data_IF_254422327059
#
_entry.id   IF_254422327059
#
_cell.length_a   1.000
_cell.length_b   1.000
_cell.length_c   1.000
_cell.angle_alpha   90.00
_cell.angle_beta   90.00
_cell.angle_gamma   90.00
#
_symmetry.space_group_name_H-M   'P 1'
#
loop_
_entity.id
_entity.type
_entity.pdbx_description
1 polymer ?
#
# COMPACT_ATOMS: atom_id res chain seq x y z
N UNK A 1 -0.94 -49.61 29.68
CA UNK A 1 -0.84 -48.60 30.61
C UNK A 1 0.79 -48.09 30.49
N UNK A 2 0.65 -47.52 28.91
CA UNK A 2 2.23 -46.44 28.72
C UNK A 2 2.01 -45.47 29.45
N UNK A 3 3.56 -45.57 30.31
CA UNK A 3 3.82 -44.20 30.94
C UNK A 3 4.18 -42.58 30.47
N UNK A 4 3.62 -41.59 30.70
CA UNK A 4 3.72 -40.67 29.85
C UNK A 4 5.33 -39.49 30.87
N UNK A 5 5.90 -39.27 30.02
CA UNK A 5 7.13 -39.12 30.11
C UNK A 5 7.36 -37.54 30.78
N UNK A 6 8.26 -37.53 31.73
CA UNK A 6 8.28 -36.44 32.68
C UNK A 6 8.88 -35.29 31.69
N UNK A 7 8.10 -34.39 31.94
CA UNK A 7 9.34 -33.16 31.83
C UNK A 7 8.88 -31.85 30.41
N UNK A 8 7.75 -31.93 29.95
CA UNK A 8 7.22 -30.86 29.46
C UNK A 8 6.34 -30.20 30.44
N UNK A 9 6.98 -29.46 31.22
CA UNK A 9 6.11 -28.46 31.96
C UNK A 9 6.33 -27.12 31.15
N UNK A 10 4.91 -27.21 30.74
CA UNK A 10 4.39 -25.62 29.89
C UNK A 10 4.81 -24.59 31.03
N UNK A 11 6.04 -24.01 30.18
CA UNK A 11 6.63 -22.79 30.77
C UNK A 11 5.25 -22.04 31.28
N UNK A 12 4.97 -21.38 32.30
CA UNK A 12 3.97 -20.45 32.77
C UNK A 12 4.05 -19.68 31.75
N UNK A 13 2.56 -19.78 31.03
CA UNK A 13 2.68 -18.50 30.56
C UNK A 13 2.48 -17.15 30.95
N UNK A 14 3.83 -16.12 30.64
CA UNK A 14 3.62 -15.26 31.26
C UNK A 14 3.29 -14.06 30.33
N UNK A 15 2.35 -13.00 30.64
CA UNK A 15 1.73 -11.94 29.90
C UNK A 15 2.61 -11.08 29.84
N UNK A 16 3.62 -11.04 30.40
CA UNK A 16 4.49 -9.45 30.80
C UNK A 16 5.09 -9.89 29.62
N UNK A 17 5.89 -11.02 29.47
CA UNK A 17 6.97 -11.38 29.01
C UNK A 17 6.31 -11.88 27.36
N UNK A 18 5.10 -12.12 27.01
CA UNK A 18 4.90 -11.77 25.73
C UNK A 18 4.18 -10.54 25.33
N UNK A 19 4.40 -9.26 25.73
CA UNK A 19 3.88 -8.13 25.19
C UNK A 19 5.24 -7.27 25.57
N UNK A 20 6.55 -7.73 25.79
CA UNK A 20 7.52 -6.80 26.43
C UNK A 20 8.45 -6.29 25.36
N UNK A 21 8.83 -7.50 24.37
CA UNK A 21 10.26 -6.84 23.72
C UNK A 21 9.40 -8.29 22.24
N UNK A 22 9.07 -6.91 20.92
CA UNK A 22 9.30 -8.29 19.27
C UNK A 22 10.82 -8.12 19.71
N UNK A 23 11.56 -8.89 19.00
CA UNK A 23 12.58 -8.65 18.39
C UNK A 23 12.59 -7.84 17.13
N UNK A 24 13.90 -6.79 17.18
CA UNK A 24 13.96 -6.15 15.99
C UNK A 24 13.48 -6.00 14.52
N UNK A 25 14.19 -7.57 14.37
CA UNK A 25 13.51 -7.94 13.15
C UNK A 25 12.13 -8.64 12.47
N UNK A 26 11.67 -8.88 13.64
CA UNK A 26 10.14 -9.29 13.77
C UNK A 26 9.67 -7.94 13.92
N UNK A 27 10.00 -6.97 14.62
CA UNK A 27 9.03 -5.65 14.88
C UNK A 27 9.16 -4.60 13.37
N UNK A 28 10.25 -5.01 12.48
CA UNK A 28 10.14 -4.47 11.43
C UNK A 28 9.36 -5.24 10.34
N UNK A 29 9.34 -6.56 10.29
CA UNK A 29 8.72 -7.27 9.40
C UNK A 29 7.05 -6.46 9.75
N UNK A 30 6.72 -6.84 11.18
CA UNK A 30 5.55 -6.45 11.37
C UNK A 30 4.49 -4.75 11.06
N UNK A 31 5.81 -4.28 11.35
CA UNK A 31 5.59 -2.91 10.64
C UNK A 31 5.88 -2.71 9.28
N UNK A 32 5.90 -3.60 8.26
CA UNK A 32 6.04 -3.66 7.15
C UNK A 32 4.02 -4.38 6.72
N UNK A 33 3.76 -5.43 7.73
CA UNK A 33 2.56 -5.65 7.32
C UNK A 33 1.65 -4.89 7.81
N UNK A 34 1.68 -3.98 8.69
CA UNK A 34 1.09 -2.60 9.05
C UNK A 34 0.85 -1.71 7.73
N UNK A 35 2.04 -1.49 7.42
CA UNK A 35 1.99 -0.52 5.82
C UNK A 35 1.50 -1.30 5.21
N UNK A 36 1.61 -2.28 4.76
CA UNK A 36 0.75 -3.05 3.38
C UNK A 36 -1.16 -2.82 3.87
N UNK A 37 -1.06 -2.94 5.01
CA UNK A 37 -2.49 -2.98 5.64
C UNK A 37 -2.85 -1.53 5.65
N UNK A 38 -2.44 -0.69 6.01
CA UNK A 38 -2.56 0.75 5.85
C UNK A 38 -2.89 1.15 4.19
N UNK A 39 -2.05 0.71 3.80
CA UNK A 39 -2.05 1.06 1.78
C UNK A 39 -3.41 0.39 1.77
N UNK A 40 -3.88 -0.90 1.42
CA UNK A 40 -4.87 -1.52 1.25
C UNK A 40 -6.47 -0.89 1.85
N UNK A 41 -6.28 -0.32 2.68
CA UNK A 41 -7.25 0.20 3.53
C UNK A 41 -7.38 1.60 2.68
N UNK A 42 -6.80 2.55 2.32
CA UNK A 42 -6.46 3.31 1.74
C UNK A 42 -6.82 2.78 0.44
N UNK A 43 -6.20 2.03 -0.48
CA UNK A 43 -6.78 1.49 -1.99
C UNK A 43 -8.27 1.51 -2.20
N UNK A 44 -9.22 0.99 -0.99
CA UNK A 44 -10.48 1.02 -0.40
C UNK A 44 -11.25 1.79 -0.40
N UNK A 45 -10.79 2.80 0.22
CA UNK A 45 -11.04 3.78 0.88
C UNK A 45 -11.09 5.08 -0.52
N UNK A 46 -9.99 5.24 -1.37
CA UNK A 46 -10.31 5.97 -2.95
C UNK A 46 -11.12 5.81 -3.64
N UNK A 47 -11.49 3.85 -3.76
CA UNK A 47 -12.16 3.29 -4.74
C UNK A 47 -13.76 3.81 -4.04
N UNK A 48 -13.86 3.59 -3.09
CA UNK A 48 -15.42 4.20 -1.99
C UNK A 48 -15.55 5.46 -3.02
N UNK A 49 -14.65 6.47 -3.28
CA UNK A 49 -14.58 7.56 -3.78
C UNK A 49 -15.03 7.82 -5.33
N UNK A 50 -14.52 7.11 -5.95
CA UNK A 50 -14.92 6.83 -7.40
C UNK A 50 -16.39 6.03 -7.66
N UNK A 51 -16.64 5.18 -6.48
CA UNK A 51 -18.62 4.71 -6.61
C UNK A 51 -19.41 5.70 -6.66
N UNK A 52 -18.98 6.42 -5.28
CA UNK A 52 -19.89 7.84 -4.94
C UNK A 52 -19.75 8.75 -5.82
N UNK A 53 -19.21 8.87 -7.01
CA UNK A 53 -18.55 9.63 -8.05
C UNK A 53 -18.92 9.47 -9.49
N UNK A 54 -17.74 9.41 -9.81
CA UNK A 54 -17.84 9.21 -11.56
C UNK A 54 -17.85 7.53 -11.74
N UNK A 55 -17.75 7.08 -11.03
CA UNK A 55 -17.99 5.06 -11.43
C UNK A 55 -19.00 5.08 -10.90
N UNK A 56 -20.15 6.09 -10.37
CA UNK A 56 -21.42 5.16 -10.23
C UNK A 56 -22.11 4.36 -10.98
N UNK A 57 -22.85 3.15 -10.25
CA UNK A 57 -22.88 2.06 -10.92
C UNK A 57 -22.52 1.44 -10.80
N UNK A 58 -20.93 1.24 -10.13
CA UNK A 58 -19.88 -0.21 -10.31
C UNK A 58 -20.32 -0.90 -9.10
N UNK A 59 -19.88 -1.82 -9.05
CA UNK A 59 -19.68 -3.12 -7.99
C UNK A 59 -19.12 -2.48 -6.77
N UNK A 60 -18.73 -3.26 -5.61
CA UNK A 60 -18.37 -2.75 -4.43
C UNK A 60 -16.87 -2.62 -4.63
N UNK A 61 -16.38 -1.34 -3.74
CA UNK A 61 -15.03 -0.88 -3.36
C UNK A 61 -13.58 -2.28 -3.71
N UNK A 62 -14.19 -3.51 -3.27
CA UNK A 62 -12.99 -4.41 -3.20
C UNK A 62 -12.74 -4.90 -4.86
N UNK A 63 -13.88 -5.02 -5.66
CA UNK A 63 -13.94 -5.44 -6.89
C UNK A 63 -13.44 -4.44 -7.71
N UNK A 64 -13.67 -3.27 -7.62
CA UNK A 64 -12.35 -2.02 -8.43
C UNK A 64 -11.18 -1.95 -8.28
N UNK A 65 -11.02 -2.12 -6.66
CA UNK A 65 -9.75 -2.18 -6.64
C UNK A 65 -9.06 -3.57 -6.66
N UNK A 66 -9.61 -4.85 -7.00
CA UNK A 66 -8.80 -5.94 -7.80
C UNK A 66 -8.91 -5.62 -9.12
N UNK A 67 -9.66 -4.94 -10.05
CA UNK A 67 -9.32 -4.57 -11.44
C UNK A 67 -7.87 -3.83 -11.62
N UNK A 68 -8.39 -2.42 -10.92
CA UNK A 68 -7.08 -1.43 -10.75
C UNK A 68 -5.78 -1.80 -10.33
N UNK A 69 -5.77 -2.48 -9.39
CA UNK A 69 -4.54 -3.62 -8.89
C UNK A 69 -4.16 -4.04 -9.95
N UNK A 70 -4.85 -4.95 -10.37
CA UNK A 70 -4.32 -5.79 -11.63
C UNK A 70 -3.85 -5.55 -12.56
N UNK A 71 -4.60 -3.94 -13.12
CA UNK A 71 -4.43 -3.97 -14.52
C UNK A 71 -5.38 -4.66 -15.31
N UNK A 72 -6.40 -5.78 -14.88
CA UNK A 72 -6.71 -5.99 -16.05
C UNK A 72 -7.54 -6.44 -17.10
N UNK A 73 -6.87 -5.92 -18.29
CA UNK A 73 -7.04 -5.25 -19.79
C UNK A 73 -8.15 -6.54 -20.26
N UNK A 74 -8.39 -7.36 -19.58
CA UNK A 74 -9.35 -8.41 -19.83
C UNK A 74 -11.24 -8.18 -19.31
N UNK A 75 -10.75 -7.42 -18.44
CA UNK A 75 -12.15 -7.02 -17.57
C UNK A 75 -12.87 -6.09 -18.16
N UNK A 76 -14.24 -6.27 -18.39
CA UNK A 76 -14.87 -4.97 -19.58
C UNK A 76 -14.85 -3.57 -18.50
N UNK A 77 -14.84 -3.99 -17.29
CA UNK A 77 -14.55 -2.52 -16.42
C UNK A 77 -13.37 -1.51 -16.59
N UNK A 78 -12.62 -2.39 -16.94
CA UNK A 78 -11.08 -1.61 -17.33
C UNK A 78 -11.13 -0.46 -17.98
N UNK A 79 -11.79 -0.69 -18.79
CA UNK A 79 -11.60 0.44 -19.90
C UNK A 79 -11.84 1.55 -19.00
N UNK A 80 -13.14 1.65 -18.54
CA UNK A 80 -13.96 2.65 -18.13
C UNK A 80 -12.58 3.09 -16.99
N UNK A 81 -12.77 2.19 -15.78
CA UNK A 81 -11.74 2.69 -14.77
C UNK A 81 -10.42 3.34 -14.81
N UNK A 82 -9.87 3.06 -15.90
CA UNK A 82 -8.41 3.31 -16.33
C UNK A 82 -8.40 4.77 -16.52
N UNK A 83 -9.24 5.32 -17.02
CA UNK A 83 -9.19 7.22 -16.47
C UNK A 83 -9.22 7.70 -15.52
N UNK A 84 -9.25 6.92 -14.34
CA UNK A 84 -9.26 7.08 -13.08
C UNK A 84 -8.40 6.29 -12.09
N UNK A 85 -7.34 5.85 -13.15
CA UNK A 85 -6.50 5.55 -11.82
C UNK A 85 -5.03 5.84 -11.96
N UNK A 86 -4.93 6.78 -12.42
CA UNK A 86 -4.25 8.42 -11.67
C UNK A 86 -4.46 8.90 -10.69
N UNK A 87 -5.82 9.47 -10.82
CA UNK A 87 -6.38 10.06 -9.58
C UNK A 87 -6.56 8.91 -8.31
N UNK A 88 -7.13 8.04 -8.88
CA UNK A 88 -7.46 7.18 -7.54
C UNK A 88 -6.22 6.71 -6.85
N UNK A 89 -5.14 6.70 -7.49
CA UNK A 89 -3.66 6.44 -6.47
C UNK A 89 -3.38 7.59 -6.20
N UNK A 90 -3.40 8.55 -6.68
CA UNK A 90 -3.12 10.15 -5.92
C UNK A 90 -3.54 10.38 -4.78
N UNK A 91 -5.18 9.88 -4.47
CA UNK A 91 -6.13 9.57 -3.43
C UNK A 91 -5.25 8.29 -2.15
N UNK A 92 -5.09 7.31 -2.99
CA UNK A 92 -4.15 6.56 -1.91
C UNK A 92 -3.66 7.06 -1.48
N UNK A 93 -2.14 7.54 -1.60
CA UNK A 93 -1.11 8.26 -1.70
C UNK A 93 -1.29 9.34 -0.74
N UNK A 94 -2.23 10.15 -0.97
CA UNK A 94 -2.87 11.15 -0.14
C UNK A 94 -2.93 10.61 1.47
N UNK A 95 -4.02 9.55 1.24
CA UNK A 95 -4.91 8.94 2.88
C UNK A 95 -3.11 8.20 2.97
N UNK A 96 -2.15 7.44 2.48
CA UNK A 96 -1.35 6.60 4.01
C UNK A 96 -0.36 8.14 4.15
N UNK A 97 -0.06 9.53 3.13
CA UNK A 97 1.45 9.75 3.82
C UNK A 97 0.96 10.36 5.05
N UNK A 98 0.21 10.45 5.66
CA UNK A 98 0.16 11.15 7.09
C UNK A 98 -0.05 9.93 7.93
N UNK A 99 0.19 8.75 7.68
CA UNK A 99 -0.02 7.60 8.53
C UNK A 99 0.67 6.47 8.61
N UNK A 100 1.79 6.34 7.09
CA UNK A 100 2.96 5.39 7.23
C UNK A 100 4.04 6.37 7.13
N UNK A 101 5.59 5.79 7.64
CA UNK A 101 6.51 6.52 7.90
C UNK A 101 6.94 6.47 6.49
N UNK A 102 7.22 5.68 5.75
CA UNK A 102 7.62 5.22 3.92
C UNK A 102 6.42 4.60 3.27
N UNK A 103 5.80 5.62 2.38
CA UNK A 103 4.76 5.66 1.56
C UNK A 103 5.61 5.11 0.20
N UNK A 104 6.69 4.81 0.01
CA UNK A 104 7.15 5.01 -0.95
C UNK A 104 6.93 3.38 -2.36
N UNK A 105 5.91 3.12 -1.42
CA UNK A 105 4.95 1.52 -2.53
C UNK A 105 3.74 2.67 -3.36
N UNK A 106 2.94 3.43 -2.19
CA UNK A 106 2.08 4.20 -3.17
C UNK A 106 2.72 5.09 -3.62
N UNK A 107 3.61 5.95 -3.71
CA UNK A 107 4.52 7.22 -4.07
C UNK A 107 4.67 6.10 -5.54
N UNK A 108 5.58 4.87 -5.53
CA UNK A 108 5.53 4.16 -6.63
C UNK A 108 4.36 3.76 -7.74
N UNK A 109 3.27 3.60 -7.17
CA UNK A 109 2.16 3.33 -7.87
C UNK A 109 1.45 4.52 -8.62
N UNK A 110 1.51 5.00 -7.92
CA UNK A 110 1.11 6.87 -8.23
C UNK A 110 1.74 7.20 -9.98
N UNK A 111 3.02 6.73 -9.70
CA UNK A 111 4.09 7.33 -10.38
C UNK A 111 3.98 6.41 -11.55
N UNK A 112 3.53 4.80 -11.41
CA UNK A 112 3.50 4.46 -12.65
C UNK A 112 1.91 4.05 -13.19
N UNK A 113 1.40 4.95 -12.57
CA UNK A 113 -0.23 5.38 -13.27
C UNK A 113 -0.01 6.43 -13.94
N UNK A 114 0.95 7.21 -14.12
CA UNK A 114 1.32 8.77 -15.07
C UNK A 114 1.01 9.48 -13.97
N UNK A 115 1.27 10.07 -12.54
CA UNK A 115 1.80 11.11 -11.74
C UNK A 115 2.99 11.84 -12.02
N UNK A 116 2.98 13.07 -12.68
CA UNK A 116 3.74 13.83 -12.20
C UNK A 116 4.85 13.72 -10.96
N UNK A 117 5.82 14.48 -10.96
CA UNK A 117 6.43 14.96 -9.98
C UNK A 117 5.62 15.96 -8.72
N UNK A 118 5.42 16.97 -9.67
CA UNK A 118 4.10 17.85 -8.89
C UNK A 118 3.08 17.49 -8.64
N UNK A 119 2.81 16.58 -8.75
CA UNK A 119 1.18 16.16 -8.65
C UNK A 119 1.57 15.27 -7.59
N UNK A 120 2.56 14.47 -7.60
CA UNK A 120 3.28 13.63 -6.11
C UNK A 120 3.62 14.33 -4.67
N UNK A 121 3.86 15.65 -5.52
CA UNK A 121 4.38 16.36 -3.91
C UNK A 121 3.54 17.08 -3.56
N UNK A 122 2.11 17.57 -4.37
CA UNK A 122 0.93 18.06 -3.83
C UNK A 122 0.23 16.74 -3.11
N UNK A 123 0.15 15.32 -3.52
CA UNK A 123 -0.56 14.54 -2.68
C UNK A 123 0.33 14.05 -1.35
N UNK A 124 1.56 14.24 -1.81
CA UNK A 124 2.76 14.04 -0.16
C UNK A 124 2.33 15.43 0.63
N UNK A 125 2.22 16.30 0.43
CA UNK A 125 2.62 18.10 1.45
C UNK A 125 3.92 18.47 1.48
N UNK A 126 4.88 18.29 -0.35
CA UNK A 126 5.83 18.56 0.04
C UNK A 126 6.26 19.14 -1.15
N UNK A 127 7.65 19.82 -1.27
CA UNK A 127 8.24 20.17 -2.80
C UNK A 127 8.09 19.45 -3.63
N UNK A 128 8.61 20.12 -4.93
CA UNK A 128 8.96 18.65 -5.61
C UNK A 128 10.22 18.13 -5.39
N UNK A 129 11.24 19.18 -4.88
CA UNK A 129 12.83 18.57 -4.33
C UNK A 129 12.71 17.96 -3.50
N UNK A 130 11.73 18.04 -2.85
CA UNK A 130 11.82 16.78 -1.46
C UNK A 130 11.36 15.38 -2.07
N UNK A 131 10.29 15.28 -3.56
CA UNK A 131 10.06 13.99 -4.00
C UNK A 131 11.45 13.58 -4.32
N UNK A 132 11.87 14.47 -5.36
CA UNK A 132 13.69 13.91 -5.95
C UNK A 132 14.23 13.75 -4.71
N UNK A 133 14.73 14.14 -3.84
CA UNK A 133 15.64 14.19 -2.81
C UNK A 133 14.91 12.86 -2.25
N UNK A 134 13.85 12.44 -1.94
CA UNK A 134 13.32 11.24 -1.39
C UNK A 134 12.64 9.88 -1.90
N UNK A 135 12.60 10.23 -3.05
CA UNK A 135 11.97 9.21 -4.43
C UNK A 135 12.73 9.35 -5.31
N UNK A 136 13.82 9.86 -5.43
CA UNK A 136 14.54 9.42 -6.95
C UNK A 136 14.55 8.38 -7.68
N UNK A 137 14.74 7.29 -6.41
CA UNK A 137 15.26 5.93 -7.40
C UNK A 137 13.83 5.51 -7.79
N UNK A 138 12.45 6.44 -7.33
CA UNK A 138 11.15 6.13 -8.24
C UNK A 138 10.92 6.25 -9.55
N UNK A 139 11.49 8.01 -9.11
CA UNK A 139 10.68 9.02 -10.36
C UNK A 139 11.93 9.08 -11.20
N UNK A 140 13.17 8.80 -11.33
CA UNK A 140 14.40 8.74 -12.13
C UNK A 140 13.91 7.77 -12.97
N UNK A 141 13.49 7.83 -14.16
CA UNK A 141 13.03 6.60 -15.19
C UNK A 141 15.11 6.44 -15.49
N UNK A 142 15.46 5.27 -15.16
CA UNK A 142 17.11 4.84 -15.98
C UNK A 142 16.76 4.72 -16.83
N UNK A 143 17.84 5.01 -17.91
CA UNK A 143 17.68 4.36 -19.28
C UNK A 143 17.92 3.34 -19.53
N UNK A 144 16.97 2.38 -20.40
CA UNK A 144 17.27 0.94 -20.63
C UNK A 144 18.42 0.77 -21.36
N UNK A 145 19.17 0.32 -20.94
CA UNK A 145 20.41 -0.25 -21.52
C UNK A 145 20.07 -0.66 -22.90
N UNK A 146 20.15 -0.48 -23.88
CA UNK A 146 19.80 -1.13 -25.21
C UNK A 146 20.93 -2.44 -25.46
N UNK A 147 20.37 -3.46 -25.41
CA UNK A 147 21.18 -4.59 -25.57
C UNK A 147 21.39 -5.19 -26.90
#
# INVERSE_FOLDING_TARGET
>A
MAAVPPGLQSRPYDPEVAFHELPADEAHAERGHIAAAALDKARLVAAQRLIDGPASGDDDAASIVSVLSARDTNDPRYERLSYFEKHWALLTLSLVAGVVVDPSPAVKDAFERGASVAELAAALGITDNGVYKRYAHIVVRRPRKRA
#
